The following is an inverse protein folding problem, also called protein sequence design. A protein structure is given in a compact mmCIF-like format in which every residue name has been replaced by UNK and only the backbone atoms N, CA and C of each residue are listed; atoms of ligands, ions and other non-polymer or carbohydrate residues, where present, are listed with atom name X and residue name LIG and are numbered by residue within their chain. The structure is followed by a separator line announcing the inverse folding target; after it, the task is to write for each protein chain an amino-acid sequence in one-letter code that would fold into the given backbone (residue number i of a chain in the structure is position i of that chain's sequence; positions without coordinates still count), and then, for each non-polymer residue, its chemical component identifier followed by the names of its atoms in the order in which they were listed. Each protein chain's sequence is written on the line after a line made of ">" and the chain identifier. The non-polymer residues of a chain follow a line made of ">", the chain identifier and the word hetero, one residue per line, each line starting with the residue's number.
data_IF_182538861438
#
_entry.id   IF_182538861438
#
_cell.length_a   1.000
_cell.length_b   1.000
_cell.length_c   1.000
_cell.angle_alpha   90.00
_cell.angle_beta   90.00
_cell.angle_gamma   90.00
#
_symmetry.space_group_name_H-M   'P 1'
#
loop_
_entity.id
_entity.type
_entity.pdbx_description
1 polymer ?
#
# COMPACT_ATOMS: atom_id res chain seq x y z
N UNK A 1 7.71 9.53 7.78
CA UNK A 1 6.72 10.77 6.53
C UNK A 1 6.81 10.59 5.55
N UNK A 2 5.60 10.20 4.59
CA UNK A 2 5.83 9.63 3.07
C UNK A 2 5.64 11.24 2.89
N UNK A 3 5.71 11.29 2.07
CA UNK A 3 5.09 12.59 1.37
C UNK A 3 5.03 11.83 -0.48
N UNK A 4 3.69 12.10 -0.44
CA UNK A 4 2.98 12.06 -1.74
C UNK A 4 3.51 12.82 -2.71
N UNK A 5 4.55 12.61 -3.78
CA UNK A 5 4.81 13.95 -4.55
C UNK A 5 4.22 12.93 -5.99
N UNK A 6 3.49 14.04 -7.06
CA UNK A 6 3.52 13.82 -8.21
C UNK A 6 4.69 13.15 -8.85
N UNK A 7 4.64 12.36 -9.58
CA UNK A 7 5.92 11.72 -10.77
C UNK A 7 6.03 13.10 -11.57
N UNK A 8 5.82 14.04 -11.73
CA UNK A 8 6.33 15.27 -12.15
C UNK A 8 7.09 16.08 -11.17
N UNK A 9 6.67 16.43 -9.92
CA UNK A 9 7.52 17.27 -8.92
C UNK A 9 9.14 16.10 -8.19
N UNK A 10 8.54 14.89 -8.43
CA UNK A 10 9.55 13.78 -8.47
C UNK A 10 10.64 14.25 -9.30
N UNK A 11 10.20 14.72 -10.55
CA UNK A 11 11.01 14.10 -11.38
C UNK A 11 11.89 15.96 -11.80
N UNK A 12 10.97 17.05 -11.22
CA UNK A 12 11.92 18.04 -11.01
C UNK A 12 12.59 18.55 -9.66
N UNK A 13 12.31 17.61 -8.59
CA UNK A 13 13.18 17.72 -7.31
C UNK A 13 14.79 17.02 -7.82
N UNK A 14 14.43 15.55 -8.20
CA UNK A 14 15.33 14.62 -8.70
C UNK A 14 16.77 15.76 -9.76
N UNK A 15 16.17 16.92 -10.55
CA UNK A 15 16.76 17.61 -11.89
C UNK A 15 17.32 18.54 -10.23
N UNK A 16 17.04 19.17 -9.77
CA UNK A 16 17.54 20.32 -8.99
C UNK A 16 18.20 19.78 -8.17
N UNK A 17 18.53 18.30 -7.04
CA UNK A 17 19.29 17.74 -6.39
C UNK A 17 20.51 17.81 -6.68
N UNK A 18 20.61 16.96 -8.41
CA UNK A 18 21.80 16.59 -9.34
C UNK A 18 22.53 17.93 -9.83
N UNK A 19 22.30 19.07 -8.77
CA UNK A 19 23.28 20.09 -9.22
C UNK A 19 23.90 20.79 -7.69
N UNK A 20 23.66 20.45 -7.02
CA UNK A 20 24.13 20.32 -5.59
C UNK A 20 25.02 19.78 -5.13
N UNK A 21 26.03 19.42 -4.33
CA UNK A 21 27.19 18.81 -3.83
C UNK A 21 27.23 18.57 -2.35
N UNK A 22 25.65 17.66 -2.64
CA UNK A 22 24.96 17.50 -0.79
C UNK A 22 25.65 15.82 -0.73
N UNK A 23 26.11 15.95 -0.32
CA UNK A 23 27.16 14.33 0.23
C UNK A 23 26.34 13.13 0.65
N UNK A 24 25.26 13.00 0.56
CA UNK A 24 24.51 11.60 0.02
C UNK A 24 23.63 11.73 -1.05
N UNK A 25 24.39 10.73 -2.37
CA UNK A 25 24.14 10.88 -3.60
C UNK A 25 22.69 9.65 -3.38
N UNK A 26 21.54 9.85 -3.57
CA UNK A 26 20.24 9.13 -3.77
C UNK A 26 20.67 8.15 -4.47
N UNK A 27 20.65 6.60 -4.63
CA UNK A 27 20.89 5.50 -5.23
C UNK A 27 19.47 4.62 -5.64
N UNK A 28 18.49 4.91 -4.47
CA UNK A 28 17.24 4.54 -5.07
C UNK A 28 15.97 5.75 -4.34
N UNK A 29 14.60 4.95 -5.66
CA UNK A 29 13.36 5.55 -5.14
C UNK A 29 12.67 4.64 -5.25
N UNK A 30 11.96 4.59 -4.06
CA UNK A 30 10.19 4.04 -3.98
C UNK A 30 9.25 4.69 -3.91
N UNK A 31 8.45 4.07 -4.71
CA UNK A 31 7.10 4.62 -5.00
C UNK A 31 5.87 3.82 -4.51
N UNK A 32 4.90 4.65 -3.89
CA UNK A 32 3.72 4.07 -3.61
C UNK A 32 3.06 3.95 -5.14
N UNK A 33 2.37 2.81 -5.27
CA UNK A 33 1.31 2.50 -6.28
C UNK A 33 0.35 3.33 -6.53
N UNK A 34 -0.85 2.82 -5.55
CA UNK A 34 -1.88 3.29 -5.84
C UNK A 34 -2.42 4.81 -5.45
N UNK A 35 -2.30 5.26 -6.36
CA UNK A 35 -2.83 7.21 -6.33
C UNK A 35 -1.71 7.94 -6.67
N UNK A 36 -0.56 6.73 -6.69
CA UNK A 36 1.23 7.82 -7.11
C UNK A 36 1.71 7.58 -7.98
N UNK A 37 1.58 6.50 -8.79
CA UNK A 37 1.96 6.65 -10.27
C UNK A 37 1.12 5.61 -10.75
N UNK A 38 -0.16 4.92 -10.29
CA UNK A 38 -1.26 4.08 -10.80
C UNK A 38 -2.77 4.96 -10.03
N UNK A 39 -3.85 5.35 -10.95
CA UNK A 39 -5.05 6.00 -10.60
C UNK A 39 -5.52 4.34 -9.50
N UNK A 40 -6.23 4.45 -8.08
CA UNK A 40 -6.38 3.46 -7.87
C UNK A 40 -6.76 2.20 -8.58
N UNK A 41 -6.53 0.91 -8.63
CA UNK A 41 -7.22 -0.15 -9.08
C UNK A 41 -7.09 0.09 -10.63
N UNK A 42 -6.49 1.17 -11.39
CA UNK A 42 -5.83 1.19 -12.31
C UNK A 42 -4.39 0.65 -12.79
N UNK A 43 -4.48 0.44 -14.26
CA UNK A 43 -3.12 0.13 -14.92
C UNK A 43 -2.20 0.79 -15.15
N UNK A 44 -0.92 0.67 -15.10
CA UNK A 44 0.32 1.78 -15.31
C UNK A 44 0.24 2.52 -16.84
N UNK A 45 -0.38 3.38 -16.76
CA UNK A 45 -0.57 4.86 -18.00
C UNK A 45 1.32 4.61 -18.59
N UNK A 46 0.23 5.00 -19.92
CA UNK A 46 2.15 5.02 -21.00
C UNK A 46 2.80 6.34 -20.49
N UNK A 47 2.09 7.51 -19.69
CA UNK A 47 2.99 8.31 -19.66
C UNK A 47 4.18 8.23 -18.41
N UNK A 48 3.56 7.90 -17.49
CA UNK A 48 4.01 7.26 -16.32
C UNK A 48 5.28 6.43 -16.18
N UNK A 49 4.52 5.30 -17.26
CA UNK A 49 5.88 4.19 -17.64
C UNK A 49 6.79 4.89 -18.25
N UNK A 50 6.84 6.07 -19.56
CA UNK A 50 7.66 6.87 -20.05
C UNK A 50 8.51 7.90 -18.87
N UNK A 51 7.89 7.94 -17.88
CA UNK A 51 9.03 8.62 -16.83
C UNK A 51 9.74 7.60 -16.13
N UNK A 52 9.16 6.52 -15.54
CA UNK A 52 9.34 5.27 -14.94
C UNK A 52 11.11 4.64 -15.67
N UNK A 53 10.95 4.56 -16.61
CA UNK A 53 11.87 4.20 -18.00
C UNK A 53 13.27 5.29 -18.03
N UNK A 54 13.05 6.22 -18.07
CA UNK A 54 13.79 7.77 -17.84
C UNK A 54 14.68 7.51 -16.46
N UNK A 55 13.93 7.16 -15.19
CA UNK A 55 14.12 6.85 -13.88
C UNK A 55 15.48 5.54 -13.23
N UNK A 56 14.58 4.72 -14.41
CA UNK A 56 15.42 3.36 -14.45
C UNK A 56 16.87 3.65 -14.73
N UNK A 57 17.33 4.48 -15.75
CA UNK A 57 18.51 5.15 -15.95
C UNK A 57 19.70 5.36 -15.16
N UNK A 58 18.94 5.73 -14.14
CA UNK A 58 19.68 6.59 -13.11
C UNK A 58 19.37 6.08 -11.66
N UNK A 59 18.41 5.14 -11.39
CA UNK A 59 18.38 5.11 -10.06
C UNK A 59 17.70 3.65 -10.39
N UNK A 60 18.18 2.59 -9.13
CA UNK A 60 17.15 1.71 -8.76
C UNK A 60 16.14 2.33 -8.26
N UNK A 61 14.91 1.36 -8.86
CA UNK A 61 13.08 1.44 -8.46
C UNK A 61 12.83 0.48 -7.59
N UNK A 62 11.63 0.93 -6.93
CA UNK A 62 11.12 0.18 -6.07
C UNK A 62 9.59 0.54 -5.78
N UNK A 63 8.73 -0.32 -6.31
CA UNK A 63 7.24 -0.73 -6.35
C UNK A 63 7.40 -1.00 -4.40
N UNK A 64 6.31 -0.17 -3.52
CA UNK A 64 5.81 0.18 -2.01
C UNK A 64 4.47 -0.68 -2.16
N UNK A 65 3.67 -1.59 -1.72
CA UNK A 65 2.06 -1.48 -1.77
C UNK A 65 1.84 -2.41 -0.78
N UNK A 66 0.44 -2.49 -0.07
CA UNK A 66 0.02 -3.31 0.86
C UNK A 66 -0.52 -4.66 -0.15
N UNK A 67 -0.51 -4.54 -1.63
CA UNK A 67 -1.30 -5.62 -1.95
C UNK A 67 -0.48 -7.01 -2.37
N UNK A 68 -0.81 -8.07 -2.58
CA UNK A 68 0.31 -9.14 -3.15
C UNK A 68 1.60 -8.57 -4.49
N UNK A 69 2.32 -9.16 -4.26
CA UNK A 69 3.60 -9.03 -5.60
C UNK A 69 3.09 -9.38 -6.98
N UNK A 70 2.09 -10.28 -6.79
CA UNK A 70 1.38 -10.64 -7.86
C UNK A 70 0.02 -10.01 -8.74
N UNK A 71 -0.58 -9.20 -7.75
CA UNK A 71 -1.43 -8.28 -7.86
C UNK A 71 -0.34 -6.96 -8.36
N UNK A 72 0.41 -6.45 -7.65
CA UNK A 72 0.96 -4.72 -8.06
C UNK A 72 1.64 -5.37 -9.39
N UNK A 73 2.34 -6.55 -9.65
CA UNK A 73 3.28 -6.55 -10.56
C UNK A 73 2.19 -6.71 -12.17
N UNK A 74 1.23 -7.41 -11.75
CA UNK A 74 0.01 -7.25 -12.51
C UNK A 74 -0.75 -6.00 -12.84
N UNK A 75 -1.20 -5.23 -12.22
CA UNK A 75 -1.30 -3.68 -12.07
C UNK A 75 -0.35 -2.92 -12.69
N UNK A 76 0.72 -3.19 -12.65
CA UNK A 76 1.76 -2.61 -13.61
C UNK A 76 2.55 -2.78 -14.37
N UNK A 77 1.28 -4.03 -15.31
CA UNK A 77 0.98 -4.13 -16.75
C UNK A 77 2.93 -5.16 -17.13
N UNK A 78 3.15 -5.73 -15.74
CA UNK A 78 4.39 -6.19 -16.12
C UNK A 78 5.65 -5.78 -16.08
N UNK A 79 5.54 -4.34 -15.74
CA UNK A 79 6.64 -3.70 -15.86
C UNK A 79 7.88 -4.33 -14.83
N UNK A 80 9.05 -4.33 -15.42
CA UNK A 80 9.75 -5.14 -14.57
C UNK A 80 10.98 -3.70 -13.64
N UNK A 81 10.34 -3.87 -12.50
CA UNK A 81 10.37 -3.13 -11.22
C UNK A 81 10.40 -3.93 -10.18
N UNK A 82 11.78 -3.89 -8.93
CA UNK A 82 11.59 -4.39 -7.41
C UNK A 82 9.74 -4.08 -6.89
N UNK A 83 9.76 -5.05 -6.34
CA UNK A 83 8.26 -4.86 -5.59
C UNK A 83 8.51 -5.24 -3.73
N UNK A 84 8.41 -4.26 -3.03
CA UNK A 84 8.28 -4.59 -1.87
C UNK A 84 6.97 -4.84 -1.68
N UNK A 85 6.23 -6.18 -1.31
CA UNK A 85 4.72 -5.79 -1.00
C UNK A 85 4.43 -6.49 0.46
N UNK A 86 2.82 -6.89 0.17
CA UNK A 86 2.23 -7.19 1.33
C UNK A 86 2.87 -6.46 2.26
N UNK A 87 2.71 -5.06 3.09
CA UNK A 87 2.99 -4.80 3.81
C UNK A 87 4.50 -4.95 4.55
N UNK A 88 5.60 -5.14 3.13
CA UNK A 88 6.81 -5.33 3.58
C UNK A 88 7.52 -7.06 3.41
N UNK A 89 6.32 -8.04 4.01
CA UNK A 89 6.64 -8.89 4.02
C UNK A 89 6.89 -9.71 2.43
N UNK A 90 6.26 -9.43 1.44
CA UNK A 90 6.90 -10.04 0.19
C UNK A 90 8.31 -9.06 -0.64
N UNK A 91 8.78 -9.57 -0.99
CA UNK A 91 9.88 -9.12 -1.79
C UNK A 91 10.12 -9.91 -2.92
N UNK A 92 9.80 -9.24 -4.41
CA UNK A 92 10.05 -9.32 -5.75
C UNK A 92 11.41 -8.54 -6.32
N UNK A 93 12.36 -8.92 -7.03
CA UNK A 93 13.40 -8.60 -7.29
C UNK A 93 13.39 -8.76 -9.30
N UNK A 94 13.67 -8.19 -9.73
CA UNK A 94 13.88 -8.71 -11.14
C UNK A 94 15.43 -9.27 -11.68
N UNK A 95 15.49 -10.76 -11.94
CA UNK A 95 16.19 -11.58 -12.61
C UNK A 95 16.99 -11.80 -13.81
N UNK A 96 18.08 -10.64 -13.60
CA UNK A 96 18.06 -10.39 -15.13
C UNK A 96 18.50 -11.21 -16.04
N UNK A 97 19.43 -12.65 -15.07
CA UNK A 97 19.95 -14.10 -16.18
C UNK A 97 18.84 -15.09 -16.47
N UNK A 98 17.47 -15.30 -15.74
CA UNK A 98 16.04 -15.41 -16.01
C UNK A 98 15.20 -14.42 -16.95
N UNK A 99 15.20 -13.48 -17.11
CA UNK A 99 14.62 -12.51 -17.89
C UNK A 99 13.15 -12.41 -16.93
N UNK A 100 12.57 -12.64 -15.56
CA UNK A 100 11.58 -12.95 -15.36
C UNK A 100 11.74 -12.10 -13.61
N UNK A 101 10.47 -11.87 -13.36
CA UNK A 101 10.41 -11.07 -11.49
C UNK A 101 10.33 -12.62 -10.74
N UNK A 102 10.96 -12.23 -9.56
CA UNK A 102 11.18 -13.24 -8.61
C UNK A 102 11.20 -13.24 -7.15
N UNK A 103 10.40 -14.35 -6.29
CA UNK A 103 10.08 -14.07 -5.20
C UNK A 103 11.13 -14.42 -4.34
N UNK A 104 11.90 -13.09 -3.67
CA UNK A 104 13.19 -13.58 -2.86
C UNK A 104 12.69 -13.76 -1.59
N UNK A 105 12.00 -13.24 -1.24
CA UNK A 105 11.09 -13.42 0.21
C UNK A 105 9.63 -12.98 -0.08
N UNK A 106 9.30 -14.25 1.00
CA UNK A 106 7.53 -14.32 1.71
C UNK A 106 7.33 -14.92 2.86
N UNK A 107 7.15 -13.87 3.35
CA UNK A 107 6.72 -14.01 4.95
C UNK A 107 5.24 -13.97 5.20
N UNK A 108 4.68 -15.33 5.76
CA UNK A 108 3.55 -15.06 6.08
C UNK A 108 3.40 -15.02 7.88
N UNK A 109 2.57 -14.47 8.31
CA UNK A 109 1.85 -14.36 9.72
C UNK A 109 0.56 -14.73 10.38
N UNK A 110 0.37 -15.96 10.79
CA UNK A 110 -0.69 -16.36 11.49
C UNK A 110 -1.46 -15.20 12.31
N UNK A 111 -2.65 -14.75 12.25
CA UNK A 111 -3.78 -14.47 13.08
C UNK A 111 -4.78 -15.19 13.15
N UNK A 112 -5.28 -14.71 14.70
CA UNK A 112 -6.33 -15.74 15.23
C UNK A 112 -7.65 -14.89 14.54
N UNK A 113 -8.27 -15.65 13.70
CA UNK A 113 -9.49 -14.86 12.87
C UNK A 113 -10.36 -14.65 14.21
N UNK A 114 -10.62 -15.89 14.30
CA UNK A 114 -12.08 -16.00 15.51
C UNK A 114 -11.79 -14.96 16.62
N UNK A 115 -10.79 -14.61 17.24
CA UNK A 115 -10.56 -13.47 18.28
C UNK A 115 -11.01 -12.12 18.09
N UNK A 116 -10.07 -12.03 16.27
CA UNK A 116 -10.25 -10.29 15.83
C UNK A 116 -11.86 -10.66 14.83
N UNK A 117 -12.32 -11.36 14.58
CA UNK A 117 -13.54 -10.99 14.11
C UNK A 117 -15.13 -10.88 15.58
N UNK A 118 -14.64 -11.54 16.54
CA UNK A 118 -15.27 -11.24 18.33
C UNK A 118 -15.08 -9.60 18.43
N UNK A 119 -13.92 -9.38 18.37
CA UNK A 119 -13.50 -8.03 18.70
C UNK A 119 -14.47 -7.05 17.34
N UNK A 120 -14.04 -6.96 16.29
CA UNK A 120 -14.71 -6.40 15.39
C UNK A 120 -16.24 -6.16 15.53
N UNK A 121 -16.94 -7.26 15.88
CA UNK A 121 -17.85 -7.63 15.69
C UNK A 121 -18.69 -6.64 17.16
N UNK A 122 -17.87 -6.82 18.12
CA UNK A 122 -18.28 -5.60 19.35
C UNK A 122 -17.99 -4.03 19.44
N UNK A 123 -17.32 -4.17 18.61
CA UNK A 123 -16.61 -2.56 17.67
C UNK A 123 -17.73 -2.46 16.89
N UNK A 124 -18.13 -2.78 15.93
CA UNK A 124 -19.63 -2.51 15.06
C UNK A 124 -20.65 -2.22 15.73
N UNK A 125 -20.58 -2.77 17.14
CA UNK A 125 -22.23 -3.08 17.92
C UNK A 125 -22.21 -1.39 18.74
N UNK A 126 -21.10 -1.44 19.02
CA UNK A 126 -21.01 -0.65 20.20
C UNK A 126 -20.79 1.02 19.02
N UNK A 127 -20.28 1.10 18.34
CA UNK A 127 -20.48 2.09 17.30
C UNK A 127 -21.79 2.34 15.84
N UNK A 128 -22.46 1.60 16.30
CA UNK A 128 -23.44 1.71 15.10
C UNK A 128 -23.57 0.84 13.54
N UNK A 129 -22.20 0.53 13.52
CA UNK A 129 -21.60 0.27 12.23
C UNK A 129 -21.79 -1.23 11.51
N UNK A 130 -23.15 -1.82 11.62
CA UNK A 130 -23.51 -2.84 11.58
C UNK A 130 -23.89 -3.15 9.93
N UNK A 131 -24.39 -2.04 9.23
CA UNK A 131 -24.45 -2.03 7.76
C UNK A 131 -22.76 -2.16 6.90
N UNK A 132 -23.01 -2.98 6.66
CA UNK A 132 -20.81 -2.90 5.77
C UNK A 132 -21.47 -4.17 4.63
N UNK A 133 -20.94 -3.89 3.30
CA UNK A 133 -20.75 -4.45 1.96
C UNK A 133 -19.59 -5.35 2.19
N UNK A 134 -19.46 -6.72 1.82
CA UNK A 134 -18.14 -7.76 1.97
C UNK A 134 -18.36 -8.18 3.00
N UNK A 135 -16.89 -8.61 3.33
CA UNK A 135 -16.60 -9.03 4.79
C UNK A 135 -16.48 -7.68 5.65
N UNK A 136 -16.25 -8.04 6.86
CA UNK A 136 -16.37 -7.40 8.08
C UNK A 136 -15.05 -6.85 8.44
N UNK A 137 -14.14 -7.46 7.81
CA UNK A 137 -12.73 -7.55 8.30
C UNK A 137 -11.51 -8.08 7.33
N UNK A 138 -10.46 -7.54 6.58
CA UNK A 138 -9.74 -8.34 5.49
C UNK A 138 -8.20 -7.88 5.80
N UNK A 139 -8.31 -10.17 5.63
CA UNK A 139 -6.78 -10.42 6.07
C UNK A 139 -5.76 -10.66 5.16
N UNK A 140 -4.69 -10.23 5.82
CA UNK A 140 -3.40 -9.84 4.56
C UNK A 140 -2.43 -11.31 5.10
N UNK A 141 -1.95 -11.87 4.76
CA UNK A 141 -0.93 -12.77 4.61
C UNK A 141 0.62 -12.50 5.49
N UNK A 142 0.95 -10.74 5.78
CA UNK A 142 1.59 -10.25 6.57
C UNK A 142 1.45 -10.06 8.33
N UNK A 143 0.12 -10.56 8.15
CA UNK A 143 -0.65 -10.59 9.44
C UNK A 143 -0.85 -9.30 9.86
N UNK A 144 -1.09 -8.68 9.11
CA UNK A 144 -2.10 -7.09 9.00
C UNK A 144 -3.28 -7.33 9.06
N UNK A 145 -3.70 -6.72 9.65
CA UNK A 145 -5.82 -6.55 9.84
C UNK A 145 -5.95 -5.39 9.13
N UNK A 146 -6.94 -5.73 8.58
CA UNK A 146 -7.78 -4.10 8.18
C UNK A 146 -9.55 -4.13 8.60
N UNK A 147 -9.93 -3.23 8.77
CA UNK A 147 -11.05 -3.11 9.59
C UNK A 147 -11.54 -2.06 9.03
N UNK A 148 -12.49 -2.45 7.52
CA UNK A 148 -13.13 -1.38 7.15
C UNK A 148 -14.35 -1.22 7.28
N UNK A 149 -14.45 0.05 8.35
CA UNK A 149 -16.11 0.30 8.59
C UNK A 149 -17.24 0.42 7.43
N UNK A 150 -16.98 0.35 6.38
CA UNK A 150 -18.41 -0.01 5.68
C UNK A 150 -17.85 -1.87 4.82
N UNK A 151 -17.27 -2.29 5.21
CA UNK A 151 -16.83 -3.40 4.34
C UNK A 151 -15.74 -3.32 3.50
N UNK A 152 -15.57 -4.69 2.65
CA UNK A 152 -14.26 -5.21 1.90
C UNK A 152 -14.95 -4.29 0.76
N UNK A 153 -16.10 -4.50 0.52
CA UNK A 153 -16.59 -4.24 -1.34
C UNK A 153 -17.74 -3.02 -1.20
N UNK A 154 -17.65 -2.16 -0.08
CA UNK A 154 -18.14 -0.62 -0.21
C UNK A 154 -17.69 -0.05 -1.45
N UNK A 155 -18.66 0.87 -2.19
CA UNK A 155 -18.49 1.21 -3.43
C UNK A 155 -17.41 2.56 -3.49
N UNK A 156 -16.50 2.84 -3.93
CA UNK A 156 -15.73 4.06 -3.85
C UNK A 156 -15.96 5.16 -3.38
N UNK A 157 -17.27 5.59 -4.24
CA UNK A 157 -17.63 7.12 -3.91
C UNK A 157 -18.10 7.00 -1.93
N UNK A 158 -18.89 6.05 -1.78
CA UNK A 158 -19.08 5.81 -0.50
C UNK A 158 -17.82 5.90 0.80
N UNK A 159 -17.02 5.26 0.19
CA UNK A 159 -15.57 5.16 1.39
C UNK A 159 -15.43 6.70 1.08
N UNK A 160 -15.35 7.45 -0.12
CA UNK A 160 -14.30 8.73 0.29
C UNK A 160 -15.70 9.61 0.64
N UNK A 161 -16.53 9.81 0.56
CA UNK A 161 -17.67 10.35 1.50
C UNK A 161 -17.73 10.02 2.59
N UNK A 162 -17.54 8.88 3.59
CA UNK A 162 -18.06 8.15 4.51
C UNK A 162 -17.46 9.23 5.43
N UNK A 163 -16.01 9.35 5.53
CA UNK A 163 -15.72 9.85 6.55
C UNK A 163 -14.20 10.58 5.72
N UNK A 164 -14.64 11.95 5.53
CA UNK A 164 -13.62 12.41 4.74
C UNK A 164 -12.38 13.52 5.36
N UNK A 165 -12.82 13.95 6.79
CA UNK A 165 -12.24 14.78 7.84
C UNK A 165 -11.57 13.57 8.83
N UNK A 166 -11.90 12.10 8.63
CA UNK A 166 -11.47 11.23 9.40
C UNK A 166 -11.84 11.42 11.15
N UNK A 167 -12.70 11.65 11.14
CA UNK A 167 -13.24 12.47 12.11
C UNK A 167 -13.86 11.33 13.17
N UNK A 168 -14.58 10.25 12.39
CA UNK A 168 -15.13 8.90 12.68
C UNK A 168 -14.16 7.53 13.29
N UNK A 169 -12.77 7.44 12.41
CA UNK A 169 -11.85 6.79 12.34
C UNK A 169 -11.09 6.90 13.79
N UNK A 170 -11.21 8.69 13.69
CA UNK A 170 -10.23 8.70 14.79
C UNK A 170 -11.21 8.76 16.87
N UNK A 171 -12.65 8.96 16.36
CA UNK A 171 -13.34 8.73 17.44
C UNK A 171 -13.05 6.75 18.02
N UNK A 172 -12.94 5.94 16.81
CA UNK A 172 -12.97 4.71 17.15
C UNK A 172 -11.69 4.34 17.68
N UNK A 173 -10.43 5.17 17.45
CA UNK A 173 -8.82 4.65 17.17
C UNK A 173 -8.61 4.24 18.80
N UNK A 174 -9.42 5.00 19.56
CA UNK A 174 -8.64 4.48 21.51
C UNK A 174 -9.60 3.73 21.74
N UNK A 175 -10.85 2.90 21.11
CA UNK A 175 -11.44 1.63 21.35
C UNK A 175 -10.57 0.79 21.21
N UNK A 176 -10.46 0.68 19.76
CA UNK A 176 -9.34 -0.18 18.94
C UNK A 176 -8.18 -0.67 19.49
N UNK A 177 -7.12 0.58 19.92
CA UNK A 177 -6.13 0.23 20.97
C UNK A 177 -6.83 -0.80 21.96
N UNK A 178 -7.29 -0.26 22.68
CA UNK A 178 -7.67 -1.03 23.79
C UNK A 178 -8.47 -2.69 23.46
N UNK A 179 -9.20 -2.93 22.61
CA UNK A 179 -9.83 -3.99 22.41
C UNK A 179 -8.33 -4.89 21.40
N UNK A 180 -7.36 -4.18 20.82
CA UNK A 180 -6.49 -5.22 20.17
C UNK A 180 -5.21 -4.28 20.89
N UNK A 181 -5.23 -5.36 22.31
CA UNK A 181 -3.74 -5.06 22.83
C UNK A 181 -2.69 -5.93 22.44
N UNK A 182 -2.82 -6.66 21.89
CA UNK A 182 -1.92 -7.74 21.37
C UNK A 182 -1.35 -7.60 19.73
N UNK A 183 -2.03 -6.64 19.30
CA UNK A 183 -1.48 -5.84 18.20
C UNK A 183 -0.95 -4.67 18.40
N UNK A 184 -0.18 -4.36 17.40
CA UNK A 184 0.11 -2.62 16.46
C UNK A 184 -1.16 -2.13 15.84
N UNK A 185 -1.43 -1.10 16.37
CA UNK A 185 -2.83 -0.16 16.01
C UNK A 185 -2.13 1.53 15.26
N UNK A 186 -2.21 1.05 14.21
CA UNK A 186 -1.91 2.61 13.68
C UNK A 186 -3.58 3.11 12.79
#
# INVERSE_FOLDING_TARGET
>A
IVYSFSINEITEKCKRLGGEKVGKRIQMIAFDMDGTITQHKCPLGEENKKVLDRLAQLYRLLIVGAGSGSRIFRQMGGYTIDILANYGMQEWEYCQERGEMEVVRNISVRCDRESVDRRMDQLRRQFGYMNYAGESVEYHPSGCVTLPLLGTEADSREKLSFDPDRSRRRAIYPYVKKLFLDYTVY
#
